data_IF_461839980355
#
_entry.id   IF_461839980355
#
_cell.length_a   1.000
_cell.length_b   1.000
_cell.length_c   1.000
_cell.angle_alpha   90.00
_cell.angle_beta   90.00
_cell.angle_gamma   90.00
#
_symmetry.space_group_name_H-M   'P 1'
#
loop_
_entity.id
_entity.type
_entity.pdbx_description
1 polymer ?
#
# COMPACT_ATOMS: atom_id res chain seq x y z
N UNK A 1 -1.51 -13.03 7.16
CA UNK A 1 -1.99 -11.88 6.37
C UNK A 1 -2.51 -10.71 7.26
N UNK A 2 -3.89 -11.37 7.86
CA UNK A 2 -4.60 -10.44 8.94
C UNK A 2 -3.22 -9.35 9.97
N UNK A 3 -2.64 -10.34 10.43
CA UNK A 3 -1.72 -10.09 11.59
C UNK A 3 -0.97 -8.74 11.25
N UNK A 4 -0.27 -8.61 10.16
CA UNK A 4 0.20 -7.15 9.78
C UNK A 4 -0.88 -5.82 9.23
N UNK A 5 -2.09 -6.42 8.98
CA UNK A 5 -3.05 -5.19 9.45
C UNK A 5 -2.98 -5.13 10.69
N UNK A 6 -3.19 -6.05 11.63
CA UNK A 6 -2.90 -5.49 13.42
C UNK A 6 -1.79 -5.14 13.33
N UNK A 7 -0.38 -5.57 12.60
CA UNK A 7 0.56 -4.92 13.49
C UNK A 7 0.57 -3.10 12.73
N UNK A 8 0.47 -2.83 11.53
CA UNK A 8 0.23 -1.42 11.07
C UNK A 8 -0.68 -0.59 11.99
N UNK A 9 -2.14 -0.95 12.55
CA UNK A 9 -2.81 -0.18 13.49
C UNK A 9 -2.12 0.05 14.68
N UNK A 10 -1.08 -0.23 14.93
CA UNK A 10 -0.13 0.09 15.77
C UNK A 10 0.90 1.19 15.20
N UNK A 11 0.22 2.69 15.33
CA UNK A 11 1.04 3.61 14.71
C UNK A 11 2.02 4.46 16.50
N UNK A 12 2.89 5.19 15.46
CA UNK A 12 4.47 6.04 16.55
C UNK A 12 4.33 7.29 16.11
N UNK A 13 3.72 8.20 17.51
CA UNK A 13 4.26 9.55 17.35
C UNK A 13 6.02 10.02 16.56
N UNK A 14 5.66 10.53 15.52
CA UNK A 14 7.05 11.24 15.01
C UNK A 14 8.25 12.22 15.74
N UNK A 15 8.98 11.90 15.81
CA UNK A 15 10.13 12.38 16.55
C UNK A 15 10.20 14.06 16.09
N UNK A 16 11.07 14.78 16.59
CA UNK A 16 11.23 15.90 16.47
C UNK A 16 10.33 16.99 15.58
N UNK A 17 10.73 18.51 15.19
CA UNK A 17 9.30 18.96 14.52
C UNK A 17 8.83 18.76 13.30
N UNK A 18 9.05 17.63 13.00
CA UNK A 18 7.42 17.44 11.66
C UNK A 18 6.29 17.16 12.65
N UNK A 19 6.84 16.55 13.59
CA UNK A 19 4.82 16.81 14.96
C UNK A 19 4.09 17.72 14.50
N UNK A 20 4.82 19.44 14.39
CA UNK A 20 4.40 20.09 14.60
C UNK A 20 3.91 21.07 13.08
N UNK A 21 4.28 20.32 11.74
CA UNK A 21 3.88 20.41 10.87
C UNK A 21 2.77 19.73 10.00
N UNK A 22 2.47 19.36 11.25
CA UNK A 22 0.59 18.02 10.56
C UNK A 22 1.50 16.36 10.32
N UNK A 23 2.72 16.62 10.59
CA UNK A 23 3.00 15.07 9.93
C UNK A 23 3.47 13.97 11.57
N UNK A 24 2.13 14.44 12.56
CA UNK A 24 2.17 13.88 13.81
C UNK A 24 2.26 12.29 13.97
N UNK A 25 1.98 11.39 13.21
CA UNK A 25 1.63 10.26 12.95
C UNK A 25 2.98 9.57 11.97
N UNK A 26 3.14 8.53 12.11
CA UNK A 26 3.93 7.41 11.44
C UNK A 26 3.60 6.08 11.40
N UNK A 27 2.96 5.83 10.56
CA UNK A 27 2.23 4.35 10.38
C UNK A 27 2.49 3.75 9.60
N UNK A 28 2.88 2.53 10.03
CA UNK A 28 3.71 1.02 9.04
C UNK A 28 3.00 1.02 7.75
N UNK A 29 3.50 0.67 6.72
CA UNK A 29 3.07 -0.08 5.67
C UNK A 29 2.93 -1.21 5.85
N UNK A 30 1.56 -1.88 5.46
CA UNK A 30 0.85 -3.36 5.50
C UNK A 30 0.96 -3.34 3.86
N UNK A 31 0.17 -4.05 3.51
CA UNK A 31 -0.13 -5.00 2.41
C UNK A 31 -0.23 -3.49 1.05
N UNK A 32 -0.10 -4.38 -0.18
CA UNK A 32 -0.21 -3.55 -0.93
C UNK A 32 -1.73 -4.10 -1.77
N UNK A 33 -2.61 -3.86 -2.11
CA UNK A 33 -3.13 -4.54 -3.38
C UNK A 33 -3.71 -3.83 -5.00
N UNK A 34 -3.10 -4.51 -5.53
CA UNK A 34 -2.73 -4.22 -7.19
C UNK A 34 -4.08 -4.78 -7.94
N UNK A 35 -5.42 -3.95 -8.48
CA UNK A 35 -5.87 -4.27 -9.12
C UNK A 35 -6.12 -3.20 -10.80
N UNK A 36 -7.01 -4.23 -11.73
CA UNK A 36 -6.85 -3.56 -13.02
C UNK A 36 -8.00 -2.43 -13.06
N UNK A 37 -9.10 -2.25 -12.33
CA UNK A 37 -10.18 -1.41 -11.90
C UNK A 37 -10.73 -1.42 -10.66
N UNK A 38 -11.16 -0.40 -10.27
CA UNK A 38 -11.74 -0.12 -9.18
C UNK A 38 -13.21 -0.37 -9.12
N UNK A 39 -13.51 -1.94 -8.53
CA UNK A 39 -14.90 -2.50 -8.93
C UNK A 39 -15.05 -2.14 -6.82
N UNK A 40 -15.03 -1.09 -6.65
CA UNK A 40 -15.28 -0.59 -4.75
C UNK A 40 -14.16 -1.24 -4.20
N UNK A 41 -13.21 -1.74 -4.61
CA UNK A 41 -11.52 -2.70 -3.63
C UNK A 41 -11.52 -1.37 -2.81
N UNK A 42 -11.18 0.09 -3.70
CA UNK A 42 -11.05 1.20 -2.78
C UNK A 42 -11.39 1.70 -1.99
N UNK A 43 -12.93 1.43 -2.20
CA UNK A 43 -13.16 1.88 -1.35
C UNK A 43 -13.82 0.95 0.24
N UNK A 44 -13.40 -0.10 -0.26
CA UNK A 44 -13.31 -1.57 0.62
C UNK A 44 -12.60 -1.53 1.33
N UNK A 45 -11.04 -1.09 1.07
CA UNK A 45 -9.72 -1.04 1.66
C UNK A 45 -9.30 0.32 2.34
N UNK A 46 -9.79 1.19 1.97
CA UNK A 46 -9.13 2.96 2.35
C UNK A 46 -9.14 2.72 3.84
N UNK A 47 -10.17 2.14 4.38
CA UNK A 47 -10.22 2.31 6.17
C UNK A 47 -8.74 1.05 7.11
N UNK A 48 -8.55 0.18 6.33
CA UNK A 48 -7.89 -0.83 6.57
C UNK A 48 -6.31 -0.08 6.91
N UNK A 49 -5.85 -0.51 8.42
CA UNK A 49 -4.33 0.53 8.73
C UNK A 49 -3.17 -0.20 7.96
N UNK A 50 -2.15 1.11 7.18
CA UNK A 50 -1.49 0.51 6.66
C UNK A 50 -1.55 -0.30 4.96
N UNK A 51 -2.99 -0.29 4.78
CA UNK A 51 -2.77 -0.95 3.32
C UNK A 51 -3.18 -0.24 2.03
N UNK A 52 -2.52 0.10 1.27
CA UNK A 52 -2.60 1.14 -0.24
C UNK A 52 -3.07 -0.46 -1.07
N UNK A 53 -4.28 0.63 -1.98
CA UNK A 53 -4.65 -0.27 -3.05
C UNK A 53 -4.31 0.72 -4.52
N UNK A 54 -3.41 0.10 -5.42
CA UNK A 54 -3.88 0.81 -6.79
C UNK A 54 -3.99 -0.03 -7.75
N UNK A 55 -4.13 1.08 -9.16
CA UNK A 55 -4.11 0.45 -10.09
C UNK A 55 -2.27 -0.29 -10.69
N UNK A 56 -2.98 -1.03 -11.77
CA UNK A 56 -1.55 -1.80 -12.45
C UNK A 56 -0.81 -0.48 -13.16
N UNK A 57 -1.33 0.45 -14.13
CA UNK A 57 -0.27 1.43 -14.88
C UNK A 57 -0.47 2.12 -13.61
N UNK A 58 -0.29 2.98 -12.54
CA UNK A 58 0.39 3.10 -11.11
C UNK A 58 1.40 3.03 -10.74
N UNK A 59 0.95 1.17 -10.60
CA UNK A 59 2.47 0.98 -10.14
C UNK A 59 3.93 1.34 -10.27
N UNK A 60 4.46 1.86 -8.66
CA UNK A 60 5.88 1.96 -9.22
C UNK A 60 6.71 1.87 -7.88
N UNK A 61 7.78 2.40 -7.97
CA UNK A 61 9.06 1.77 -7.06
C UNK A 61 9.00 2.13 -5.52
N UNK A 62 8.27 3.31 -4.83
CA UNK A 62 8.07 3.36 -3.41
C UNK A 62 6.77 2.81 -2.91
N UNK A 63 5.71 1.84 -4.09
CA UNK A 63 4.68 1.65 -3.20
C UNK A 63 5.22 0.26 -3.18
N UNK A 64 6.17 -0.27 -4.43
CA UNK A 64 6.61 -1.68 -4.32
C UNK A 64 7.80 -2.35 -3.16
N UNK A 65 8.68 -0.97 -2.81
CA UNK A 65 10.22 -0.91 -2.15
C UNK A 65 9.85 0.41 -1.05
N UNK A 66 8.77 0.68 -0.05
CA UNK A 66 8.61 1.55 0.58
C UNK A 66 10.42 2.07 1.75
N UNK A 67 10.86 2.72 1.51
CA UNK A 67 12.04 3.47 2.38
C UNK A 67 12.75 2.29 1.75
N UNK A 68 13.06 2.07 0.36
CA UNK A 68 14.10 1.47 -0.48
C UNK A 68 14.35 0.21 -0.10
N UNK A 69 13.27 -0.64 0.89
CA UNK A 69 13.03 -2.06 1.14
C UNK A 69 12.11 -3.11 0.20
N UNK A 70 13.19 -3.74 -0.92
CA UNK A 70 12.32 -4.25 -1.61
C UNK A 70 11.51 -6.00 -0.80
N UNK A 71 10.33 -6.00 -1.07
CA UNK A 71 9.32 -6.92 -0.98
C UNK A 71 8.05 -6.72 -0.01
N UNK A 72 7.54 -5.23 -0.21
CA UNK A 72 6.59 -5.30 0.23
C UNK A 72 4.99 -6.59 0.10
N UNK A 73 4.57 -7.19 0.71
CA UNK A 73 3.28 -8.22 0.51
C UNK A 73 2.55 -7.76 -0.23
N UNK A 74 2.52 -7.76 -1.47
CA UNK A 74 1.69 -7.56 -2.37
C UNK A 74 0.30 -8.52 -2.59
N UNK A 75 -0.62 -7.74 -3.18
CA UNK A 75 -1.63 -8.93 -3.43
C UNK A 75 -1.80 -8.48 -5.04
N UNK A 76 -2.28 -9.19 -5.87
CA UNK A 76 -2.31 -8.99 -7.00
C UNK A 76 -4.04 -9.61 -7.53
N UNK A 77 -4.80 -8.68 -8.36
CA UNK A 77 -5.99 -9.63 -9.03
C UNK A 77 -5.45 -10.52 -10.26
N UNK A 78 -5.58 -10.89 -10.27
CA UNK A 78 -6.10 -11.71 -11.64
C UNK A 78 -6.15 -10.77 -13.21
N UNK A 79 -6.61 -10.17 -12.95
CA UNK A 79 -7.16 -9.55 -13.55
C UNK A 79 -6.23 -8.55 -14.22
N UNK A 80 -4.84 -8.12 -12.87
CA UNK A 80 -3.80 -7.21 -12.71
C UNK A 80 -2.68 -7.61 -12.96
N UNK A 81 -2.59 -9.20 -13.28
CA UNK A 81 -1.64 -10.02 -13.55
C UNK A 81 -1.91 -9.65 -15.00
N UNK A 82 -2.89 -10.12 -15.76
CA UNK A 82 -3.15 -10.11 -17.12
C UNK A 82 -2.61 -8.81 -17.58
N UNK A 83 -3.01 -7.75 -17.57
CA UNK A 83 -3.03 -6.36 -17.93
C UNK A 83 -1.06 -6.29 -17.50
N UNK A 84 -0.64 -6.65 -16.62
CA UNK A 84 1.21 -6.34 -16.50
C UNK A 84 1.38 -7.03 -17.46
N UNK A 85 1.21 -8.29 -17.63
CA UNK A 85 1.82 -9.66 -18.81
C UNK A 85 1.60 -8.08 -20.16
N UNK A 86 0.70 -8.11 -20.39
CA UNK A 86 0.11 -7.41 -21.46
C UNK A 86 1.16 -6.18 -21.53
N UNK A 87 1.36 -5.18 -20.90
CA UNK A 87 2.01 -3.68 -20.65
C UNK A 87 3.64 -4.63 -20.70
N UNK A 88 3.55 -5.30 -20.20
CA UNK A 88 5.79 -5.75 -20.27
C UNK A 88 6.17 -7.15 -21.27
N UNK A 89 5.07 -6.84 -22.09
CA UNK A 89 6.02 -7.55 -24.01
C UNK A 89 5.71 -6.36 -24.54
#
# INVERSE_FOLDING_TARGET
>A
MYDDIIRAKHTRVRAGKGKLRGRRYKQPKSILIVTAQDKGVVKAARNLAGVDVVNYDQLNAELLAPGTHAGRLTIYTESAISKLEEKMQ
#
